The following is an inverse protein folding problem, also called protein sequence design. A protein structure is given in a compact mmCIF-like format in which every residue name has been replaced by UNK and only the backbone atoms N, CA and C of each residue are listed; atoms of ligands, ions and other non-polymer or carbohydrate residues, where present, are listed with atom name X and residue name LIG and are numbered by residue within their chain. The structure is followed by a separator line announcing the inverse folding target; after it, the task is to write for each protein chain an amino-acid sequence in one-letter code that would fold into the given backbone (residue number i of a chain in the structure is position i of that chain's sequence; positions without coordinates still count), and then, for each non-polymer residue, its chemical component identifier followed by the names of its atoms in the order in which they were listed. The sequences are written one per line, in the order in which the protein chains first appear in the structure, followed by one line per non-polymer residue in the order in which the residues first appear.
data_IF_100313222332
#
_entry.id   IF_100313222332
#
_cell.length_a   1.000
_cell.length_b   1.000
_cell.length_c   1.000
_cell.angle_alpha   90.00
_cell.angle_beta   90.00
_cell.angle_gamma   90.00
#
_symmetry.space_group_name_H-M   'P 1'
#
loop_
_entity.id
_entity.type
_entity.pdbx_description
1 polymer ?
#
# COMPACT_ATOMS: atom_id res chain seq x y z
N UNK A 1 -4.01 -2.98 8.11
CA UNK A 1 -2.94 -1.69 7.45
C UNK A 1 -2.16 -1.14 8.26
N UNK A 2 -0.87 -0.51 8.01
CA UNK A 2 -0.03 0.16 8.95
C UNK A 2 -0.43 1.76 8.85
N UNK A 3 -0.25 2.42 9.98
CA UNK A 3 -1.02 3.88 9.46
C UNK A 3 0.34 4.59 10.42
N UNK A 4 1.08 5.75 10.05
CA UNK A 4 1.60 6.88 10.99
C UNK A 4 0.92 7.96 10.66
N UNK A 5 0.86 8.59 12.00
CA UNK A 5 0.52 10.18 11.97
C UNK A 5 1.24 10.91 12.59
N UNK A 6 1.44 12.10 12.25
CA UNK A 6 2.25 13.21 12.97
C UNK A 6 2.01 13.42 14.37
N UNK A 7 0.60 14.44 14.37
CA UNK A 7 0.01 14.70 15.45
C UNK A 7 -1.71 14.41 15.64
N UNK A 8 -1.72 13.66 17.00
CA UNK A 8 -3.16 13.43 16.64
C UNK A 8 -3.90 13.25 17.93
N UNK A 9 -5.06 13.70 18.32
CA UNK A 9 -6.02 13.38 19.14
C UNK A 9 -6.34 11.95 19.10
N UNK A 10 -6.36 11.51 20.07
CA UNK A 10 -6.68 9.94 20.84
C UNK A 10 -7.76 10.34 21.48
N UNK A 11 -8.88 9.76 21.29
CA UNK A 11 -9.83 8.86 22.49
C UNK A 11 -9.83 7.37 22.48
N UNK A 12 -9.35 7.16 23.75
CA UNK A 12 -9.55 5.78 24.30
C UNK A 12 -10.99 5.55 24.37
N UNK A 13 -11.54 4.34 24.59
CA UNK A 13 -13.13 3.87 24.60
C UNK A 13 -13.58 3.81 25.77
N UNK A 14 -14.28 4.89 25.99
CA UNK A 14 -14.26 5.40 27.62
C UNK A 14 -13.59 6.30 28.09
N UNK A 15 -12.69 7.03 27.92
CA UNK A 15 -11.72 7.61 28.63
C UNK A 15 -11.98 9.66 27.81
N UNK A 16 -11.46 10.35 27.95
CA UNK A 16 -11.06 11.42 27.21
C UNK A 16 -9.86 11.69 26.64
N UNK A 17 -9.97 12.33 25.32
CA UNK A 17 -9.12 12.90 24.75
C UNK A 17 -7.83 12.74 25.16
N UNK A 18 -6.86 12.26 24.59
CA UNK A 18 -5.32 12.91 25.16
C UNK A 18 -4.20 13.06 23.61
N UNK A 19 -3.83 14.23 23.67
CA UNK A 19 -3.16 14.65 22.63
C UNK A 19 -1.97 13.60 22.33
N UNK A 20 -1.34 12.94 21.46
CA UNK A 20 -0.33 12.53 21.53
C UNK A 20 0.74 12.57 20.43
N UNK A 21 2.02 12.66 20.49
CA UNK A 21 2.87 12.87 19.31
C UNK A 21 2.83 11.45 18.84
N UNK A 22 1.90 10.37 18.42
CA UNK A 22 2.25 9.20 17.67
C UNK A 22 2.72 8.94 16.73
N UNK A 23 4.14 8.87 16.34
CA UNK A 23 4.65 8.72 14.89
C UNK A 23 4.38 7.21 14.50
N UNK A 24 4.19 6.52 15.12
CA UNK A 24 3.67 4.85 14.51
C UNK A 24 2.08 4.31 15.39
N UNK A 25 1.03 4.06 15.23
CA UNK A 25 0.56 3.10 15.39
C UNK A 25 0.21 1.70 14.95
N UNK A 26 1.24 1.01 15.81
CA UNK A 26 1.31 -0.34 15.28
C UNK A 26 -0.24 -1.48 15.44
N UNK A 27 -1.32 -0.26 14.37
CA UNK A 27 -2.58 -1.24 14.48
C UNK A 27 -2.36 -1.61 13.13
N UNK A 28 -1.59 -2.65 12.88
CA UNK A 28 -1.81 -3.11 11.37
C UNK A 28 -3.06 -4.04 11.34
N UNK A 29 -3.59 -4.73 12.65
CA UNK A 29 -4.57 -5.07 12.33
C UNK A 29 -5.93 -4.87 12.94
N UNK A 30 -6.23 -3.53 13.56
CA UNK A 30 -7.14 -3.03 14.25
C UNK A 30 -7.85 -1.78 13.82
N UNK A 31 -7.69 -1.27 12.41
CA UNK A 31 -8.17 -0.34 12.00
C UNK A 31 -9.46 -0.87 11.05
N UNK A 32 -10.59 0.12 11.85
CA UNK A 32 -11.75 -0.44 11.06
C UNK A 32 -12.52 0.34 9.65
N UNK A 33 -12.20 1.54 10.27
CA UNK A 33 -12.41 2.32 9.27
C UNK A 33 -11.63 3.77 9.35
N UNK A 34 -11.17 4.34 8.17
CA UNK A 34 -11.06 5.70 7.69
C UNK A 34 -12.33 6.46 7.46
N UNK A 35 -11.76 7.94 8.11
CA UNK A 35 -12.64 9.09 7.28
C UNK A 35 -11.53 9.50 6.78
N UNK A 36 -12.09 9.58 5.23
CA UNK A 36 -11.47 10.27 4.41
C UNK A 36 -11.67 11.68 3.67
N UNK A 37 -10.84 12.78 3.64
CA UNK A 37 -11.30 14.06 3.23
C UNK A 37 -12.91 13.92 1.89
N UNK A 38 -13.80 14.63 2.05
CA UNK A 38 -14.79 14.52 0.73
C UNK A 38 -14.15 15.00 -0.54
N UNK A 39 -13.06 15.77 -0.16
CA UNK A 39 -12.04 16.18 -1.70
C UNK A 39 -11.36 14.97 -2.26
N UNK A 40 -10.96 14.05 -1.54
CA UNK A 40 -10.58 12.83 -2.23
C UNK A 40 -10.91 12.01 -3.83
N UNK A 41 -9.95 12.08 -4.58
CA UNK A 41 -10.91 12.05 -5.93
C UNK A 41 -10.65 10.20 -5.95
N UNK A 42 -11.40 9.19 -5.52
CA UNK A 42 -11.21 7.79 -5.78
C UNK A 42 -10.73 7.31 -6.89
N UNK A 43 -11.70 7.75 -8.00
CA UNK A 43 -11.54 7.18 -9.27
C UNK A 43 -10.64 7.72 -9.75
N UNK A 44 -9.52 8.58 -9.66
CA UNK A 44 -8.69 8.33 -10.06
C UNK A 44 -7.47 7.78 -9.30
N UNK A 45 -7.65 7.39 -7.60
CA UNK A 45 -6.95 6.27 -7.10
C UNK A 45 -7.30 5.06 -7.36
N UNK A 46 -8.26 5.11 -7.71
CA UNK A 46 -8.67 3.26 -7.56
C UNK A 46 -8.27 2.82 -9.15
N UNK A 47 -7.82 3.23 -9.96
CA UNK A 47 -7.16 2.92 -11.39
C UNK A 47 -6.55 1.43 -11.55
N UNK A 48 -6.87 0.49 -11.46
CA UNK A 48 -5.95 -0.67 -11.73
C UNK A 48 -4.98 -0.94 -12.05
N UNK A 49 -4.34 -1.07 -10.98
CA UNK A 49 -2.71 -1.15 -10.92
C UNK A 49 -2.63 -2.79 -11.19
N UNK A 50 -3.44 -3.08 -12.87
CA UNK A 50 -3.16 -4.03 -13.44
C UNK A 50 -1.77 -3.53 -13.86
N UNK A 51 -0.61 -4.54 -13.03
CA UNK A 51 1.07 -4.51 -13.31
C UNK A 51 1.01 -5.05 -14.52
N UNK A 52 1.62 -3.92 -15.61
CA UNK A 52 1.59 -3.76 -17.02
C UNK A 52 2.72 -5.26 -17.54
N UNK A 53 1.68 -6.35 -17.04
CA UNK A 53 2.77 -7.63 -17.59
C UNK A 53 4.06 -7.16 -18.39
N UNK A 54 5.09 -7.52 -17.84
CA UNK A 54 6.36 -7.85 -18.18
C UNK A 54 5.92 -9.19 -19.50
N UNK A 55 5.67 -8.96 -20.73
CA UNK A 55 5.31 -10.53 -20.90
C UNK A 55 6.41 -11.20 -20.80
N UNK A 56 6.16 -12.58 -19.86
CA UNK A 56 6.69 -13.67 -20.21
C UNK A 56 6.50 -14.14 -21.49
N UNK A 57 7.71 -13.84 -22.54
CA UNK A 57 7.35 -14.38 -23.92
C UNK A 57 8.08 -15.78 -23.78
N UNK A 58 7.59 -16.74 -23.15
CA UNK A 58 7.57 -17.84 -23.52
C UNK A 58 9.04 -18.31 -23.93
N UNK A 59 9.85 -19.72 -23.46
CA UNK A 59 10.92 -20.45 -24.01
C UNK A 59 10.03 -21.22 -25.56
N UNK A 60 10.60 -20.98 -26.09
CA UNK A 60 10.46 -21.64 -27.50
C UNK A 60 12.26 -21.76 -28.39
N UNK A 61 12.59 -22.85 -28.21
CA UNK A 61 14.29 -22.48 -28.68
C UNK A 61 14.22 -22.79 -30.09
N UNK A 62 15.82 -22.80 -30.45
CA UNK A 62 16.42 -23.35 -31.99
C UNK A 62 17.64 -22.52 -31.89
N UNK A 63 19.04 -22.64 -31.24
CA UNK A 63 19.43 -23.89 -31.83
C UNK A 63 20.93 -23.81 -32.85
N UNK A 64 21.69 -24.23 -32.29
CA UNK A 64 23.24 -24.40 -32.39
C UNK A 64 23.86 -22.97 -33.13
N UNK A 65 25.08 -22.83 -32.27
CA UNK A 65 26.12 -22.87 -33.45
C UNK A 65 27.54 -23.45 -32.28
N UNK A 66 28.38 -24.13 -32.58
CA UNK A 66 29.78 -24.57 -32.27
C UNK A 66 30.45 -23.46 -32.88
N UNK A 67 31.63 -22.94 -31.95
CA UNK A 67 32.96 -22.49 -32.71
C UNK A 67 33.65 -21.30 -31.59
N UNK A 68 34.57 -21.21 -30.72
CA UNK A 68 35.76 -22.34 -30.91
C UNK A 68 36.81 -21.10 -30.32
N UNK A 69 37.85 -21.74 -30.18
CA UNK A 69 39.47 -21.29 -29.55
C UNK A 69 39.42 -20.38 -28.47
#
# INVERSE_FOLDING_TARGET
MNTHFKIVELTLKGKNPVTSRSSKLEWGNNIRYYILLDCLNLVSLLVENTPRGKAIGRCRGRGRDKRGR
#
